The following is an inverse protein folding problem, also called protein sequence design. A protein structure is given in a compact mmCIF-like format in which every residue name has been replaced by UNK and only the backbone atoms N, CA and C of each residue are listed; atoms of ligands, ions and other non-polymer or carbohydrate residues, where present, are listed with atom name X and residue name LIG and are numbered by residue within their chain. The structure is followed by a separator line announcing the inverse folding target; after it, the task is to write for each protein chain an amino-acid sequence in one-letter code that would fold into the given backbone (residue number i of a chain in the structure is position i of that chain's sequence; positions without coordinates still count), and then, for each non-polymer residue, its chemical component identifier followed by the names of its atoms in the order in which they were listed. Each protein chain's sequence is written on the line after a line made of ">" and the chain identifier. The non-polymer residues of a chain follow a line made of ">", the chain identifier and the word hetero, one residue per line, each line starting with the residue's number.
data_IF_873426929458
#
_entry.id   IF_873426929458
#
_cell.length_a   1.000
_cell.length_b   1.000
_cell.length_c   1.000
_cell.angle_alpha   90.00
_cell.angle_beta   90.00
_cell.angle_gamma   90.00
#
_symmetry.space_group_name_H-M   'P 1'
#
loop_
_entity.id
_entity.type
_entity.pdbx_description
1 polymer ?
#
# COMPACT_ATOMS: atom_id res chain seq x y z
N UNK A 1 4.36 -44.14 4.46
CA UNK A 1 4.00 -42.83 5.48
C UNK A 1 5.56 -42.31 6.03
N UNK A 2 5.10 -40.79 4.64
CA UNK A 2 6.86 -40.26 4.79
C UNK A 2 6.01 -39.05 3.81
N UNK A 3 5.09 -38.41 3.93
CA UNK A 3 4.17 -37.38 3.48
C UNK A 3 3.57 -36.28 4.12
N UNK A 4 3.58 -36.74 5.35
CA UNK A 4 2.94 -35.50 6.52
C UNK A 4 3.93 -34.13 6.81
N UNK A 5 5.47 -33.96 6.44
CA UNK A 5 6.29 -33.08 7.02
C UNK A 5 6.60 -31.78 6.29
N UNK A 6 6.19 -32.04 4.96
CA UNK A 6 6.37 -31.11 4.18
C UNK A 6 5.70 -29.90 3.79
N UNK A 7 4.96 -30.11 4.30
CA UNK A 7 3.52 -29.16 4.38
C UNK A 7 2.95 -28.34 5.49
N UNK A 8 3.59 -28.88 6.56
CA UNK A 8 3.59 -27.93 7.68
C UNK A 8 4.95 -27.64 7.54
N UNK A 9 5.92 -27.63 7.01
CA UNK A 9 7.05 -26.95 6.83
C UNK A 9 7.31 -25.16 5.39
N UNK A 10 5.90 -25.48 4.41
CA UNK A 10 6.02 -24.67 3.74
C UNK A 10 5.06 -23.87 4.45
N UNK A 11 4.31 -23.43 5.08
CA UNK A 11 3.47 -22.77 5.59
C UNK A 11 3.87 -21.98 7.03
N UNK A 12 4.09 -22.75 7.45
CA UNK A 12 5.22 -21.96 8.47
C UNK A 12 6.75 -21.42 8.02
N UNK A 13 7.16 -21.78 7.32
CA UNK A 13 8.32 -21.45 6.35
C UNK A 13 7.73 -19.46 6.14
N UNK A 14 6.10 -19.75 5.18
CA UNK A 14 5.65 -18.39 4.78
C UNK A 14 5.81 -17.69 5.72
N UNK A 15 5.00 -17.91 7.21
CA UNK A 15 5.13 -17.18 7.89
C UNK A 15 6.43 -17.04 8.89
N UNK A 16 7.16 -17.73 8.75
CA UNK A 16 8.85 -17.64 9.24
C UNK A 16 9.23 -16.87 8.26
N UNK A 17 9.60 -16.63 6.95
CA UNK A 17 10.05 -16.14 5.60
C UNK A 17 9.67 -14.47 5.79
N UNK A 18 7.96 -14.51 6.31
CA UNK A 18 7.35 -12.92 6.29
C UNK A 18 8.23 -12.11 7.49
N UNK A 19 8.91 -12.94 8.62
CA UNK A 19 9.68 -12.05 9.64
C UNK A 19 11.08 -12.46 9.07
N UNK A 20 11.70 -13.27 8.79
CA UNK A 20 12.97 -13.36 7.76
C UNK A 20 13.10 -12.50 6.94
N UNK A 21 11.72 -11.72 6.54
CA UNK A 21 11.63 -10.60 5.03
C UNK A 21 11.88 -9.18 5.95
N UNK A 22 11.60 -9.66 6.77
CA UNK A 22 11.12 -7.38 7.45
C UNK A 22 12.62 -7.79 8.40
N UNK A 23 12.83 -8.62 9.06
CA UNK A 23 14.53 -9.08 9.95
C UNK A 23 15.69 -8.37 8.36
N UNK A 24 15.34 -9.33 7.02
CA UNK A 24 16.33 -9.34 6.12
C UNK A 24 16.10 -8.16 5.37
N UNK A 25 14.99 -7.26 4.97
CA UNK A 25 15.44 -5.93 4.38
C UNK A 25 15.46 -5.23 5.29
N UNK A 26 16.13 -5.17 6.43
CA UNK A 26 16.79 -4.48 7.19
C UNK A 26 18.57 -4.90 7.13
N UNK A 27 19.17 -5.87 6.70
CA UNK A 27 20.04 -6.02 6.79
C UNK A 27 20.76 -6.19 8.04
N UNK A 28 21.62 -7.00 9.05
CA UNK A 28 22.43 -7.30 10.02
C UNK A 28 22.07 -6.29 11.32
N UNK A 29 20.55 -6.46 11.26
CA UNK A 29 20.01 -5.42 12.68
C UNK A 29 18.84 -6.62 13.68
N UNK A 30 19.42 -8.06 13.52
CA UNK A 30 18.04 -8.45 14.35
C UNK A 30 19.21 -8.89 15.55
N UNK A 31 19.16 -8.27 16.35
CA UNK A 31 19.06 -8.25 17.99
C UNK A 31 17.66 -8.70 18.32
N UNK A 32 18.22 -9.95 19.09
CA UNK A 32 16.90 -10.48 19.51
C UNK A 32 16.16 -9.42 20.53
N UNK A 33 15.11 -8.77 20.12
CA UNK A 33 14.16 -8.20 20.96
C UNK A 33 13.65 -8.90 21.97
N UNK A 34 13.69 -8.33 23.11
CA UNK A 34 13.09 -9.25 24.25
C UNK A 34 11.86 -9.82 24.00
N UNK A 35 11.37 -10.96 24.24
CA UNK A 35 9.78 -11.00 24.43
C UNK A 35 9.39 -9.95 25.23
N UNK A 36 8.26 -9.17 24.69
CA UNK A 36 7.34 -8.77 24.68
C UNK A 36 6.05 -9.28 25.22
N UNK A 37 5.51 -9.40 26.67
CA UNK A 37 3.98 -9.37 26.73
C UNK A 37 3.19 -9.39 26.07
N UNK A 38 1.36 -9.85 26.01
CA UNK A 38 0.63 -9.52 25.31
C UNK A 38 -0.09 -8.40 25.21
N UNK A 39 0.01 -8.63 23.50
CA UNK A 39 -0.09 -7.18 22.68
C UNK A 39 0.71 -7.36 21.85
N UNK A 40 1.78 -8.00 21.14
CA UNK A 40 3.18 -7.69 20.54
C UNK A 40 2.72 -8.24 18.94
N UNK A 41 2.51 -7.61 17.70
CA UNK A 41 2.31 -7.53 16.75
C UNK A 41 3.18 -8.73 15.83
N UNK A 42 2.53 -9.17 14.96
CA UNK A 42 3.05 -9.97 14.18
C UNK A 42 4.87 -10.48 13.49
N UNK A 43 4.95 -8.72 13.71
CA UNK A 43 6.78 -8.04 13.64
C UNK A 43 7.44 -8.65 14.78
N UNK A 44 7.18 -8.77 15.83
CA UNK A 44 7.56 -9.30 17.05
C UNK A 44 7.56 -10.33 17.87
N UNK A 45 6.16 -11.29 17.27
CA UNK A 45 5.73 -12.75 17.63
C UNK A 45 6.22 -13.26 16.64
N UNK A 46 6.13 -13.08 15.16
CA UNK A 46 6.75 -14.16 14.38
C UNK A 46 5.12 -14.78 14.06
N UNK A 47 4.15 -14.44 14.30
CA UNK A 47 2.48 -15.26 13.93
C UNK A 47 1.60 -13.73 13.75
N UNK A 48 1.21 -14.08 11.88
CA UNK A 48 -0.02 -13.61 11.48
C UNK A 48 -0.79 -14.15 11.33
N UNK A 49 -2.26 -13.68 11.35
CA UNK A 49 -3.35 -13.97 11.52
C UNK A 49 -3.47 -14.39 10.09
N UNK A 50 -4.46 -15.58 10.34
CA UNK A 50 -4.87 -16.15 9.14
C UNK A 50 -6.12 -15.95 9.39
N UNK A 51 -7.31 -15.04 8.81
CA UNK A 51 -8.40 -14.84 9.04
C UNK A 51 -9.13 -15.89 8.38
N UNK A 52 -9.08 -16.49 7.40
CA UNK A 52 -9.67 -17.43 6.68
C UNK A 52 -9.55 -19.15 7.58
N UNK A 53 -8.25 -19.07 8.03
CA UNK A 53 -8.21 -20.48 9.04
C UNK A 53 -9.25 -20.28 10.52
N UNK A 54 -8.88 -18.63 10.63
CA UNK A 54 -9.65 -18.19 11.57
C UNK A 54 -11.58 -18.59 11.59
N UNK A 55 -11.92 -18.25 10.52
CA UNK A 55 -13.37 -18.38 10.35
C UNK A 55 -13.39 -20.39 9.87
N UNK A 56 -13.13 -20.93 10.04
CA UNK A 56 -12.43 -22.66 9.62
C UNK A 56 -12.59 -23.06 8.70
N UNK A 57 -11.94 -22.54 7.51
CA UNK A 57 -11.26 -22.72 6.53
C UNK A 57 -9.58 -23.78 7.04
N UNK A 58 -9.43 -24.70 6.00
CA UNK A 58 -8.18 -25.12 6.60
C UNK A 58 -7.30 -24.75 5.47
N UNK A 59 -5.62 -24.72 6.29
CA UNK A 59 -4.06 -23.96 5.28
C UNK A 59 -4.44 -24.02 3.88
N UNK A 60 -4.71 -25.28 3.34
CA UNK A 60 -4.67 -25.90 1.98
C UNK A 60 -5.72 -25.23 1.28
N UNK A 61 -6.84 -25.08 1.97
CA UNK A 61 -7.69 -24.43 1.09
C UNK A 61 -7.42 -23.27 0.58
N UNK A 62 -7.22 -22.20 1.83
CA UNK A 62 -6.88 -21.13 1.61
C UNK A 62 -5.54 -20.63 0.86
N UNK A 63 -4.38 -21.66 0.94
CA UNK A 63 -3.27 -21.60 -0.09
C UNK A 63 -3.45 -21.77 -1.57
N UNK A 64 -4.63 -22.77 -1.88
CA UNK A 64 -5.17 -23.26 -3.37
C UNK A 64 -6.37 -22.43 -3.86
N UNK A 65 -6.74 -21.52 -2.95
CA UNK A 65 -7.62 -20.59 -3.38
C UNK A 65 -6.33 -18.94 -4.02
N UNK A 66 -5.80 -19.01 -2.59
CA UNK A 66 -4.54 -17.60 -2.87
C UNK A 66 -3.93 -17.95 -4.43
N UNK A 67 -3.14 -18.89 -4.66
CA UNK A 67 -2.46 -19.14 -5.83
C UNK A 67 -3.77 -19.44 -7.37
N UNK A 68 -4.88 -20.12 -6.81
CA UNK A 68 -5.98 -19.53 -7.97
C UNK A 68 -6.39 -18.54 -8.55
N UNK A 69 -6.26 -17.09 -7.49
CA UNK A 69 -6.65 -16.23 -7.41
C UNK A 69 -5.34 -15.29 -8.29
N UNK A 70 -3.87 -15.44 -7.46
CA UNK A 70 -3.13 -15.14 -8.26
C UNK A 70 -2.87 -15.17 -10.11
N UNK A 71 -2.59 -16.81 -10.39
CA UNK A 71 -3.30 -17.48 -11.59
C UNK A 71 -4.15 -16.72 -12.64
N UNK A 72 -5.58 -16.34 -11.75
CA UNK A 72 -6.38 -16.07 -12.65
C UNK A 72 -6.04 -14.57 -13.05
N UNK A 73 -5.64 -13.52 -12.33
CA UNK A 73 -5.00 -12.49 -12.21
C UNK A 73 -4.03 -11.98 -13.36
N UNK A 74 -2.92 -12.79 -13.01
CA UNK A 74 -1.63 -12.82 -13.93
C UNK A 74 -1.69 -13.62 -14.76
N UNK A 75 -2.41 -14.78 -15.24
CA UNK A 75 -2.06 -15.56 -16.11
C UNK A 75 -3.17 -16.17 -16.69
N UNK A 76 -4.33 -15.44 -16.20
CA UNK A 76 -5.39 -15.51 -16.73
C UNK A 76 -6.00 -15.49 -18.32
N UNK A 77 -7.00 -15.67 -18.59
CA UNK A 77 -7.78 -15.01 -20.04
C UNK A 77 -7.37 -13.49 -20.18
N UNK A 78 -6.21 -12.89 -20.63
CA UNK A 78 -6.19 -11.57 -21.19
C UNK A 78 -7.39 -10.39 -21.37
N UNK A 79 -8.90 -11.21 -21.81
CA UNK A 79 -9.74 -10.24 -21.95
C UNK A 79 -11.00 -10.39 -20.83
N UNK A 80 -11.04 -11.82 -19.94
CA UNK A 80 -11.97 -11.53 -19.07
C UNK A 80 -11.50 -11.81 -17.94
N UNK A 81 -10.30 -12.42 -17.50
CA UNK A 81 -9.53 -12.29 -16.17
C UNK A 81 -8.28 -11.82 -15.55
N UNK A 82 -7.47 -11.41 -16.83
CA UNK A 82 -5.90 -11.28 -16.45
C UNK A 82 -6.20 -9.10 -16.53
N UNK A 83 -5.12 -8.90 -15.13
CA UNK A 83 -4.85 -7.96 -15.11
C UNK A 83 -3.27 -6.66 -15.33
N UNK A 84 -2.26 -8.50 -15.39
CA UNK A 84 -1.18 -8.49 -15.99
C UNK A 84 -0.58 -9.11 -16.99
N UNK A 85 -0.15 -8.10 -17.98
CA UNK A 85 0.23 -8.32 -19.30
C UNK A 85 1.76 -7.83 -19.76
N UNK A 86 2.20 -9.01 -20.04
CA UNK A 86 3.42 -8.77 -20.82
C UNK A 86 3.51 -8.09 -21.47
N UNK A 87 4.59 -7.15 -22.45
CA UNK A 87 5.12 -6.52 -22.80
C UNK A 87 6.28 -6.36 -23.26
N UNK A 88 7.30 -7.67 -23.92
CA UNK A 88 8.13 -7.84 -24.60
C UNK A 88 9.13 -7.41 -23.35
N UNK A 89 10.38 -7.19 -23.97
CA UNK A 89 11.46 -6.86 -23.00
C UNK A 89 12.84 -6.10 -23.63
N UNK A 90 13.78 -5.36 -23.18
CA UNK A 90 14.86 -4.72 -23.18
C UNK A 90 16.18 -4.68 -22.28
N UNK A 91 17.06 -4.24 -22.49
CA UNK A 91 18.35 -4.65 -22.09
C UNK A 91 18.67 -5.13 -20.51
N UNK A 92 17.57 -5.08 -19.55
CA UNK A 92 17.11 -4.89 -17.97
C UNK A 92 16.29 -6.51 -17.78
N UNK A 93 15.69 -6.93 -18.96
CA UNK A 93 14.83 -8.23 -19.26
C UNK A 93 13.64 -7.85 -19.32
N UNK A 94 12.52 -9.32 -19.32
CA UNK A 94 11.04 -8.77 -19.19
C UNK A 94 10.53 -7.74 -18.65
N UNK A 95 9.87 -7.13 -19.95
CA UNK A 95 8.76 -5.91 -19.37
C UNK A 95 7.26 -6.46 -19.00
N UNK A 96 6.52 -5.89 -18.20
CA UNK A 96 4.80 -6.32 -17.83
C UNK A 96 4.68 -5.18 -17.28
N UNK A 97 2.79 -5.05 -17.36
CA UNK A 97 2.68 -4.06 -16.66
C UNK A 97 1.42 -4.28 -15.65
N UNK A 98 0.45 -3.94 -14.83
CA UNK A 98 -0.95 -4.14 -14.36
C UNK A 98 -1.41 -3.28 -15.12
N UNK A 99 -2.52 -3.60 -15.24
CA UNK A 99 -3.37 -2.63 -16.35
C UNK A 99 -4.87 -2.24 -15.50
N UNK A 100 -5.26 -1.01 -15.58
CA UNK A 100 -6.61 -0.86 -14.83
C UNK A 100 -7.43 -0.78 -16.06
N UNK A 101 -8.40 -1.44 -16.04
CA UNK A 101 -9.09 -2.23 -16.71
C UNK A 101 -10.61 -1.46 -16.88
N UNK A 102 -10.63 -0.48 -15.32
CA UNK A 102 -11.68 0.47 -16.02
C UNK A 102 -11.49 2.17 -16.50
N UNK A 103 -10.32 2.65 -16.48
CA UNK A 103 -9.67 3.43 -17.14
C UNK A 103 -8.87 3.29 -18.31
N UNK A 104 -8.66 2.25 -18.80
CA UNK A 104 -7.79 1.83 -20.23
C UNK A 104 -6.45 2.29 -20.03
N UNK A 105 -5.65 2.55 -18.62
CA UNK A 105 -4.59 2.87 -18.21
C UNK A 105 -3.32 2.05 -17.20
N UNK A 106 -2.62 2.65 -17.11
CA UNK A 106 -0.91 1.78 -16.24
C UNK A 106 -0.97 2.87 -15.40
N UNK A 107 -1.57 2.53 -14.17
CA UNK A 107 -1.20 3.57 -12.55
C UNK A 107 -0.40 3.07 -12.32
N UNK A 108 0.17 4.16 -11.34
CA UNK A 108 1.66 3.87 -10.10
C UNK A 108 0.71 3.16 -9.26
N UNK A 109 -0.14 2.97 -8.63
CA UNK A 109 -0.80 2.13 -7.63
C UNK A 109 -1.09 0.82 -8.28
N UNK A 110 -1.39 0.65 -9.06
CA UNK A 110 -1.57 -0.67 -9.78
C UNK A 110 -0.03 -1.42 -9.95
N UNK A 111 1.16 -0.85 -10.45
CA UNK A 111 2.19 -1.81 -10.87
C UNK A 111 2.89 -1.46 -9.17
N UNK A 112 3.07 -0.94 -8.37
CA UNK A 112 3.18 -1.15 -7.15
C UNK A 112 2.61 -2.22 -5.70
N UNK A 113 0.88 -2.05 -6.25
CA UNK A 113 0.23 -3.30 -5.91
C UNK A 113 0.47 -4.58 -6.68
N UNK A 114 0.66 -4.40 -7.93
CA UNK A 114 1.54 -6.23 -8.48
C UNK A 114 2.49 -6.48 -7.88
N UNK A 115 3.39 -5.87 -7.60
CA UNK A 115 5.07 -5.88 -6.97
C UNK A 115 4.60 -6.20 -5.89
N UNK A 116 3.83 -5.90 -4.81
CA UNK A 116 3.16 -6.61 -3.47
C UNK A 116 2.92 -7.69 -3.81
N UNK A 117 2.06 -7.96 -4.47
CA UNK A 117 1.43 -9.22 -4.58
C UNK A 117 2.07 -10.35 -5.03
N UNK A 118 3.40 -9.76 -5.99
CA UNK A 118 4.19 -10.54 -6.44
C UNK A 118 5.56 -11.32 -5.29
N UNK A 119 5.67 -10.44 -4.58
CA UNK A 119 6.50 -10.46 -3.47
C UNK A 119 6.76 -10.97 -2.33
N UNK A 120 5.18 -11.07 -2.26
CA UNK A 120 4.75 -12.10 -1.31
C UNK A 120 3.84 -13.30 -1.51
N UNK A 121 3.84 -13.62 -2.86
CA UNK A 121 3.71 -15.18 -3.43
C UNK A 121 5.12 -15.69 -3.84
N UNK A 122 6.29 -14.98 -3.54
CA UNK A 122 7.73 -15.29 -4.41
C UNK A 122 7.82 -15.32 -6.02
N UNK A 123 7.29 -14.87 -6.60
CA UNK A 123 6.83 -14.34 -7.96
C UNK A 123 7.79 -13.59 -8.32
N UNK A 124 9.22 -13.99 -8.49
CA UNK A 124 10.34 -12.80 -8.79
C UNK A 124 10.16 -12.19 -10.34
N UNK A 125 9.75 -13.24 -11.12
CA UNK A 125 10.02 -12.90 -12.91
C UNK A 125 9.05 -11.89 -13.19
N UNK A 126 7.97 -11.90 -12.08
CA UNK A 126 6.56 -11.35 -12.40
C UNK A 126 6.92 -9.94 -12.07
N UNK A 127 7.65 -10.04 -9.99
CA UNK A 127 7.97 -8.70 -9.95
C UNK A 127 8.88 -7.86 -10.45
N UNK A 128 10.05 -8.41 -10.96
CA UNK A 128 11.39 -7.79 -11.98
C UNK A 128 10.60 -7.25 -13.33
N UNK A 129 9.43 -7.99 -14.20
CA UNK A 129 9.15 -7.75 -15.06
C UNK A 129 7.99 -6.41 -15.12
N UNK A 130 7.23 -6.16 -14.06
CA UNK A 130 6.97 -5.47 -13.32
C UNK A 130 7.70 -3.76 -12.97
N UNK A 131 8.19 -4.08 -11.84
CA UNK A 131 9.45 -2.63 -11.89
C UNK A 131 10.25 -2.35 -13.06
N UNK A 132 10.96 -3.54 -13.99
CA UNK A 132 11.54 -2.96 -15.43
C UNK A 132 10.56 -2.05 -16.23
N UNK A 133 9.20 -2.17 -16.24
CA UNK A 133 8.55 -1.74 -16.84
C UNK A 133 8.28 -0.23 -16.35
N UNK A 134 7.66 -0.28 -15.06
CA UNK A 134 7.94 1.09 -14.43
C UNK A 134 8.99 2.22 -14.69
N UNK A 135 10.28 1.41 -13.90
CA UNK A 135 11.47 2.01 -14.12
C UNK A 135 11.41 2.63 -15.74
N UNK A 136 11.18 2.09 -16.72
CA UNK A 136 11.38 2.37 -18.12
C UNK A 136 10.61 3.31 -18.32
N UNK A 137 9.39 3.06 -18.38
CA UNK A 137 8.15 4.09 -19.17
C UNK A 137 7.71 5.16 -17.56
N UNK A 138 8.24 4.88 -17.08
CA UNK A 138 6.48 6.07 -15.91
C UNK A 138 8.11 6.90 -14.97
N UNK A 139 9.12 6.33 -15.21
CA UNK A 139 10.31 7.12 -13.55
C UNK A 139 10.98 7.95 -14.48
N UNK A 140 10.70 9.58 -13.81
CA UNK A 140 11.85 10.25 -14.63
C UNK A 140 13.02 10.68 -14.12
N UNK A 141 14.01 10.51 -14.90
CA UNK A 141 15.31 10.34 -14.76
C UNK A 141 15.67 12.04 -14.67
N UNK A 142 15.40 12.49 -15.97
CA UNK A 142 16.15 14.11 -16.05
C UNK A 142 15.95 14.96 -14.85
N UNK A 143 16.75 15.18 -13.97
CA UNK A 143 17.22 16.08 -12.80
C UNK A 143 16.42 17.47 -13.02
N UNK A 144 15.89 17.81 -14.54
CA UNK A 144 15.20 19.13 -14.45
C UNK A 144 14.00 18.89 -14.77
N UNK A 145 13.34 17.94 -14.53
CA UNK A 145 11.52 17.42 -14.96
C UNK A 145 11.15 17.51 -13.43
N UNK A 146 10.31 17.91 -13.15
CA UNK A 146 9.70 17.99 -12.11
C UNK A 146 9.14 17.26 -11.04
N UNK A 147 9.03 15.82 -12.03
CA UNK A 147 8.83 14.40 -11.49
C UNK A 147 9.94 13.87 -11.43
N UNK A 148 11.04 14.79 -11.33
CA UNK A 148 12.71 13.80 -11.50
C UNK A 148 12.41 13.11 -9.95
N UNK A 149 13.10 11.62 -10.18
CA UNK A 149 13.25 10.60 -8.69
C UNK A 149 11.75 10.22 -8.61
N UNK A 150 10.63 10.24 -9.06
CA UNK A 150 9.24 9.64 -9.04
C UNK A 150 8.76 9.22 -10.27
N UNK A 151 7.89 8.45 -10.31
CA UNK A 151 6.90 7.87 -11.53
C UNK A 151 5.86 8.68 -11.93
N UNK A 152 5.50 8.24 -13.15
CA UNK A 152 4.14 9.14 -13.67
C UNK A 152 2.97 8.42 -12.46
N UNK A 153 1.75 9.10 -12.34
CA UNK A 153 1.42 8.22 -11.59
C UNK A 153 0.18 7.56 -12.70
N UNK A 154 -0.10 8.12 -13.57
CA UNK A 154 -0.52 7.05 -14.61
C UNK A 154 -0.38 7.37 -16.33
N UNK A 155 -0.19 6.33 -16.86
CA UNK A 155 0.57 6.47 -18.32
C UNK A 155 -0.11 5.23 -19.61
N UNK A 156 -0.20 5.59 -20.76
CA UNK A 156 -0.86 4.41 -21.63
C UNK A 156 -0.17 2.92 -21.53
N UNK A 157 -1.04 2.12 -21.57
CA UNK A 157 -0.06 1.09 -21.89
C UNK A 157 0.75 0.46 -23.00
N UNK A 158 1.12 1.79 -24.06
CA UNK A 158 2.43 1.95 -24.73
C UNK A 158 3.30 2.23 -23.87
N UNK A 159 3.18 3.38 -22.86
CA UNK A 159 4.38 3.74 -22.37
C UNK A 159 4.30 5.22 -22.05
N UNK A 160 3.48 5.97 -23.12
CA UNK A 160 3.08 7.31 -22.86
C UNK A 160 2.58 7.74 -21.84
N UNK A 161 3.21 8.70 -21.38
CA UNK A 161 2.47 9.49 -19.93
C UNK A 161 1.15 10.10 -20.00
N UNK A 162 0.16 9.87 -19.42
CA UNK A 162 -1.23 10.88 -19.63
C UNK A 162 -0.81 11.80 -17.99
N UNK A 163 -0.37 11.37 -17.31
CA UNK A 163 0.08 13.02 -16.30
C UNK A 163 1.34 12.17 -15.25
N UNK A 164 2.59 13.23 -15.37
CA UNK A 164 3.96 12.74 -15.10
C UNK A 164 4.24 13.31 -13.94
N UNK A 165 3.09 13.75 -12.60
CA UNK A 165 3.23 13.74 -11.06
C UNK A 165 3.05 12.53 -10.83
N UNK A 166 3.30 12.49 -9.57
CA UNK A 166 3.49 10.88 -8.61
C UNK A 166 2.20 10.97 -7.92
N UNK A 167 1.57 10.03 -7.59
CA UNK A 167 0.22 9.49 -6.67
C UNK A 167 1.49 9.07 -5.56
N UNK A 168 1.54 9.48 -4.21
CA UNK A 168 2.23 9.43 -2.95
C UNK A 168 1.90 7.89 -2.84
N UNK A 169 1.00 7.37 -2.95
CA UNK A 169 0.75 6.03 -2.35
C UNK A 169 1.02 4.61 -3.49
N UNK A 170 1.68 5.24 -4.85
CA UNK A 170 2.42 4.53 -5.96
C UNK A 170 3.43 4.29 -5.49
N UNK A 171 4.28 5.23 -4.77
CA UNK A 171 5.88 5.67 -4.11
C UNK A 171 5.86 5.01 -3.24
N UNK A 172 5.02 5.15 -2.01
CA UNK A 172 5.14 4.05 -0.80
C UNK A 172 5.07 2.76 -1.05
N UNK A 173 4.19 2.11 -1.79
CA UNK A 173 4.36 1.06 -2.39
C UNK A 173 5.55 0.63 -2.83
N UNK A 174 5.83 0.64 -3.69
CA UNK A 174 7.05 0.62 -4.58
C UNK A 174 8.66 0.66 -3.75
N UNK A 175 8.96 1.67 -2.58
CA UNK A 175 9.46 1.75 -2.08
C UNK A 175 9.62 0.52 -1.10
N UNK A 176 8.69 -0.19 0.04
CA UNK A 176 8.23 -1.03 0.46
C UNK A 176 8.11 -2.68 0.17
N UNK A 177 7.73 -2.70 -1.36
CA UNK A 177 7.66 -3.93 -2.05
C UNK A 177 9.29 -4.42 -2.60
N UNK A 178 10.07 -2.88 -2.95
CA UNK A 178 11.19 -2.98 -2.98
C UNK A 178 12.85 -3.55 -1.58
N UNK A 179 11.85 -3.12 -0.56
CA UNK A 179 12.58 -3.88 0.74
C UNK A 179 12.35 -4.84 1.15
N UNK A 180 10.96 -5.42 0.74
CA UNK A 180 10.69 -6.73 0.77
C UNK A 180 11.50 -7.76 -0.09
N UNK A 181 11.78 -7.32 -1.53
CA UNK A 181 12.31 -8.11 -2.63
C UNK A 181 14.00 -8.11 -2.11
N UNK A 182 14.42 -7.36 -1.61
CA UNK A 182 15.88 -6.82 -0.78
C UNK A 182 16.07 -8.33 0.10
N UNK A 183 14.83 -8.39 0.86
CA UNK A 183 15.07 -9.39 1.76
C UNK A 183 14.69 -10.78 1.77
N UNK A 184 14.09 -11.10 0.49
CA UNK A 184 13.45 -12.26 -0.02
C UNK A 184 14.58 -12.86 -1.31
N UNK A 185 14.79 -11.81 -2.05
CA UNK A 185 15.68 -12.81 -3.12
C UNK A 185 17.43 -11.74 -2.87
N UNK A 186 17.50 -10.98 -2.51
CA UNK A 186 18.72 -10.73 -2.22
C UNK A 186 18.60 -9.21 -3.16
N UNK A 187 19.95 -8.67 -3.36
CA UNK A 187 19.85 -7.34 -3.98
C UNK A 187 20.95 -8.03 -5.94
N UNK A 188 20.42 -7.87 -6.77
CA UNK A 188 21.22 -7.24 -7.78
C UNK A 188 21.92 -6.45 -7.91
N UNK A 189 21.81 -6.46 -9.95
CA UNK A 189 22.79 -5.28 -10.07
C UNK A 189 22.06 -4.47 -11.09
N UNK A 190 22.38 -3.41 -11.26
CA UNK A 190 21.45 -2.22 -11.99
C UNK A 190 19.91 -1.85 -11.04
N UNK A 191 18.58 -1.54 -11.97
CA UNK A 191 17.80 -1.16 -11.30
C UNK A 191 17.14 -2.69 -10.53
N UNK A 192 17.81 -3.53 -9.98
CA UNK A 192 17.79 -4.93 -9.57
C UNK A 192 18.39 -5.16 -8.04
N UNK A 193 19.44 -4.15 -7.81
CA UNK A 193 19.66 -3.84 -6.57
C UNK A 193 18.13 -2.96 -5.57
N UNK A 194 17.32 -3.95 -5.29
CA UNK A 194 16.21 -3.23 -4.62
C UNK A 194 16.40 -2.41 -3.62
N UNK A 195 17.60 -2.90 -2.85
CA UNK A 195 17.91 -2.00 -1.47
C UNK A 195 18.61 -0.49 -2.16
N UNK A 196 19.20 -0.68 -2.77
CA UNK A 196 19.65 0.85 -3.35
C UNK A 196 18.49 1.49 -3.98
N UNK A 197 17.54 1.18 -4.96
CA UNK A 197 16.39 1.86 -5.26
C UNK A 197 15.51 1.73 -4.46
N UNK A 198 14.84 1.12 -2.92
CA UNK A 198 14.18 1.64 -2.06
C UNK A 198 14.67 3.06 -1.24
N UNK A 199 16.07 2.96 -1.21
CA UNK A 199 16.80 3.90 0.00
C UNK A 199 16.55 5.36 -0.80
N UNK A 200 17.04 5.46 -2.52
CA UNK A 200 17.33 6.30 -2.95
C UNK A 200 15.41 6.59 -3.41
N UNK A 201 14.33 6.19 -3.15
CA UNK A 201 13.11 6.96 -3.40
C UNK A 201 12.78 7.41 -2.17
N UNK A 202 13.15 6.78 -1.00
CA UNK A 202 12.27 7.53 0.03
C UNK A 202 13.45 8.11 0.53
N UNK A 203 14.70 9.02 0.07
CA UNK A 203 15.61 10.17 -0.14
C UNK A 203 14.57 10.83 -0.83
N UNK A 204 14.42 10.72 -2.02
CA UNK A 204 13.72 11.82 -2.48
C UNK A 204 12.74 11.74 -2.26
N UNK A 205 12.01 11.22 -1.84
CA UNK A 205 9.86 11.21 -1.20
C UNK A 205 10.22 12.46 0.20
N UNK A 206 11.38 12.06 0.69
CA UNK A 206 11.60 13.02 1.97
C UNK A 206 12.36 14.52 2.24
N UNK A 207 14.02 14.18 0.76
CA UNK A 207 14.41 15.51 0.37
C UNK A 207 14.44 16.48 -0.49
N UNK A 208 13.30 16.12 -1.49
CA UNK A 208 12.95 16.66 -2.93
C UNK A 208 12.84 18.45 -3.01
N UNK A 209 14.31 18.76 -3.23
CA UNK A 209 13.91 20.22 -3.77
C UNK A 209 12.69 20.75 -4.58
N UNK A 210 12.21 21.56 -4.78
CA UNK A 210 11.35 22.33 -6.02
C UNK A 210 12.28 22.43 -6.77
N UNK A 211 11.37 21.76 -7.96
CA UNK A 211 11.96 21.67 -9.25
C UNK A 211 10.61 21.97 -10.00
N UNK A 212 10.94 23.18 -11.08
CA UNK A 212 9.39 23.59 -11.67
C UNK A 212 10.38 23.34 -13.26
N UNK A 213 9.16 22.63 -13.98
CA UNK A 213 9.57 22.71 -15.64
C UNK A 213 8.08 22.13 -16.27
N UNK A 214 8.55 22.12 -18.05
CA UNK A 214 7.63 21.53 -18.55
C UNK A 214 6.79 20.07 -17.94
N UNK A 215 5.60 19.96 -18.35
CA UNK A 215 5.21 18.02 -18.30
C UNK A 215 3.95 18.27 -19.19
N UNK A 216 3.40 16.71 -19.59
CA UNK A 216 2.16 16.30 -20.91
C UNK A 216 1.81 17.17 -20.43
N UNK A 217 0.64 17.56 -19.09
CA UNK A 217 -0.05 18.54 -18.62
C UNK A 217 -0.31 19.59 -18.44
N UNK A 218 1.09 20.77 -19.19
CA UNK A 218 1.61 21.94 -19.05
C UNK A 218 2.89 21.94 -17.80
N UNK A 219 3.39 23.51 -17.46
CA UNK A 219 4.09 23.79 -16.27
C UNK A 219 3.80 23.11 -14.77
N UNK A 220 4.74 22.21 -14.21
CA UNK A 220 4.71 21.84 -12.97
C UNK A 220 5.79 22.57 -12.22
N UNK A 221 5.26 22.51 -10.82
CA UNK A 221 6.54 22.46 -9.94
C UNK A 221 6.57 21.82 -8.88
N UNK A 222 7.12 20.56 -8.24
CA UNK A 222 6.92 19.55 -7.77
C UNK A 222 8.13 19.73 -6.68
N UNK A 223 7.95 19.08 -5.48
CA UNK A 223 9.24 18.69 -4.39
C UNK A 223 9.22 17.61 -3.36
N UNK A 224 9.25 17.76 -2.05
CA UNK A 224 9.06 15.90 -1.71
C UNK A 224 7.58 15.91 -1.09
N UNK A 225 7.64 14.81 -0.75
CA UNK A 225 6.21 14.10 -1.03
C UNK A 225 5.83 13.91 0.40
N UNK A 226 6.46 14.79 1.92
CA UNK A 226 5.68 14.08 2.78
C UNK A 226 6.11 15.98 3.72
N UNK A 227 5.02 16.65 4.58
CA UNK A 227 4.76 17.59 4.60
C UNK A 227 6.02 17.54 6.10
N UNK A 228 6.87 18.48 6.23
CA UNK A 228 8.23 18.14 7.66
C UNK A 228 7.11 18.63 8.37
N UNK A 229 6.54 19.18 8.75
CA UNK A 229 5.81 20.07 10.31
C UNK A 229 4.80 18.88 10.64
N UNK A 230 3.60 18.35 10.14
CA UNK A 230 2.66 17.36 10.07
C UNK A 230 3.29 16.21 10.08
N UNK A 231 4.22 16.04 9.56
CA UNK A 231 5.02 14.56 9.28
C UNK A 231 3.82 13.81 8.45
N UNK A 232 3.14 14.01 7.73
CA UNK A 232 2.25 13.48 6.81
C UNK A 232 2.26 13.24 5.15
N UNK A 233 1.96 12.12 5.02
CA UNK A 233 2.03 12.30 3.70
C UNK A 233 1.09 13.11 2.41
N UNK A 234 1.63 14.27 1.55
CA UNK A 234 1.06 14.92 0.99
C UNK A 234 0.33 14.03 -0.08
N UNK A 235 -0.77 14.55 -1.21
CA UNK A 235 -1.49 13.88 -1.93
C UNK A 235 -0.82 13.76 -2.95
N UNK A 236 -0.18 15.08 -3.31
CA UNK A 236 0.75 14.50 -4.61
C UNK A 236 2.34 15.55 -4.09
N UNK A 237 3.14 16.23 -4.66
CA UNK A 237 4.07 16.90 -4.37
C UNK A 237 3.89 18.22 -5.12
N UNK A 238 3.11 18.11 -6.46
CA UNK A 238 2.68 19.39 -6.87
C UNK A 238 2.24 20.69 -6.09
N UNK A 239 2.77 21.71 -6.70
CA UNK A 239 2.94 22.57 -5.07
C UNK A 239 1.67 23.54 -5.28
N UNK A 240 0.71 23.53 -6.37
CA UNK A 240 -0.72 23.83 -6.81
C UNK A 240 -1.74 22.61 -6.27
N UNK A 241 -1.46 21.69 -5.51
CA UNK A 241 -2.29 20.67 -5.04
C UNK A 241 -1.48 19.51 -3.71
N UNK A 242 -0.51 20.13 -3.11
CA UNK A 242 0.16 18.87 -2.42
C UNK A 242 -0.33 19.70 -0.97
N UNK A 243 -1.05 20.77 -0.70
CA UNK A 243 -1.44 21.22 0.74
C UNK A 243 -2.75 20.52 1.43
N UNK A 244 -2.85 19.49 1.14
CA UNK A 244 -3.68 18.31 1.57
C UNK A 244 -3.20 16.91 1.30
N UNK A 245 -3.99 15.66 1.90
CA UNK A 245 -3.70 14.35 2.31
C UNK A 245 -4.54 13.19 2.09
N UNK A 246 -4.70 12.20 1.35
CA UNK A 246 -5.32 11.24 1.45
C UNK A 246 -5.39 10.39 2.30
N UNK A 247 -6.52 9.78 3.52
CA UNK A 247 -6.64 9.23 4.61
C UNK A 247 -5.96 7.70 4.29
N UNK A 248 -6.23 7.44 2.87
CA UNK A 248 -6.01 6.07 2.59
C UNK A 248 -4.25 6.39 1.83
N UNK A 249 -3.47 7.40 1.89
CA UNK A 249 -2.35 6.78 1.93
C UNK A 249 -1.50 7.00 3.00
N UNK A 250 -2.13 7.15 3.80
CA UNK A 250 -1.27 6.76 5.49
C UNK A 250 -0.90 5.39 5.30
N UNK A 251 0.23 5.35 5.54
CA UNK A 251 0.31 3.41 5.91
C UNK A 251 1.36 3.67 7.17
N UNK A 252 1.33 4.04 8.05
CA UNK A 252 2.18 3.59 9.47
C UNK A 252 2.85 2.30 9.64
N UNK A 253 2.24 0.98 9.19
CA UNK A 253 3.10 -0.24 8.79
C UNK A 253 3.95 -0.39 8.19
N UNK A 254 4.29 0.72 6.89
CA UNK A 254 5.25 1.00 5.90
C UNK A 254 6.59 2.21 6.49
N UNK A 255 5.38 2.76 7.22
CA UNK A 255 6.79 3.94 8.01
C UNK A 255 7.73 3.10 9.42
N UNK A 256 7.28 2.20 9.84
CA UNK A 256 7.65 1.74 11.01
C UNK A 256 8.44 1.04 10.30
N UNK A 257 8.45 0.26 9.60
CA UNK A 257 9.39 -0.39 8.90
C UNK A 257 10.82 -0.22 7.92
N UNK A 258 10.22 1.41 7.41
CA UNK A 258 11.25 2.32 7.01
C UNK A 258 11.75 3.37 8.29
N UNK A 259 11.72 2.86 9.29
CA UNK A 259 12.16 3.48 10.46
C UNK A 259 13.07 2.77 11.74
N UNK A 260 13.13 1.17 10.54
CA UNK A 260 14.21 0.35 11.31
C UNK A 260 15.15 -0.12 9.87
N UNK A 261 14.83 0.21 8.66
CA UNK A 261 15.30 -0.23 7.56
C UNK A 261 16.19 1.38 6.30
N UNK A 262 15.12 2.05 6.25
CA UNK A 262 15.51 3.11 6.08
C UNK A 262 17.28 4.05 5.75
N UNK A 263 17.50 5.31 5.04
CA UNK A 263 18.60 5.51 5.44
C UNK A 263 18.23 6.00 6.92
N UNK A 264 19.54 5.81 7.88
CA UNK A 264 19.96 5.76 8.92
C UNK A 264 19.41 7.40 9.48
N UNK A 265 20.00 8.54 8.26
CA UNK A 265 19.56 10.01 8.80
C UNK A 265 18.13 10.31 9.35
N UNK A 266 17.45 9.39 8.29
CA UNK A 266 15.44 9.81 8.18
C UNK A 266 14.72 8.65 8.96
N UNK A 267 15.42 7.56 10.01
CA UNK A 267 14.60 6.56 10.55
C UNK A 267 14.04 7.77 11.61
N UNK A 268 14.63 8.33 12.62
CA UNK A 268 13.49 9.17 13.50
C UNK A 268 12.67 9.78 13.38
N UNK A 269 12.66 10.70 11.68
CA UNK A 269 11.33 10.88 10.66
C UNK A 269 10.44 9.77 10.54
N UNK A 270 10.85 8.63 10.42
CA UNK A 270 9.88 7.73 9.75
C UNK A 270 9.22 7.37 10.88
N UNK A 271 9.41 7.28 11.88
CA UNK A 271 9.10 6.44 13.51
C UNK A 271 8.03 7.68 14.04
N UNK A 272 8.01 8.45 13.83
CA UNK A 272 7.12 10.48 13.74
C UNK A 272 6.33 10.28 12.80
N UNK A 273 6.30 10.00 11.92
CA UNK A 273 5.36 9.81 10.79
C UNK A 273 4.27 8.67 11.22
N UNK A 274 4.65 7.59 11.19
CA UNK A 274 3.93 6.31 11.58
C UNK A 274 3.11 6.87 12.97
N UNK A 275 3.36 7.35 13.83
CA UNK A 275 2.39 7.96 15.44
C UNK A 275 1.84 8.93 14.74
N UNK A 276 2.68 9.99 13.82
CA UNK A 276 1.32 11.62 13.26
C UNK A 276 -0.05 10.59 12.45
N UNK A 277 0.09 9.44 11.46
CA UNK A 277 -0.69 8.77 10.83
C UNK A 277 -1.45 8.23 11.98
N UNK A 278 -1.33 7.59 12.99
CA UNK A 278 -2.27 6.25 13.96
C UNK A 278 -3.12 7.52 14.55
N UNK A 279 -2.51 9.10 14.91
CA UNK A 279 -3.22 10.04 15.64
C UNK A 279 -4.41 10.88 14.49
N UNK A 280 -3.46 10.49 13.07
CA UNK A 280 -4.54 11.79 12.16
C UNK A 280 -5.79 10.35 11.89
N UNK A 281 -5.57 9.28 11.95
CA UNK A 281 -6.80 8.31 11.77
C UNK A 281 -7.67 8.36 12.83
N UNK A 282 -7.64 8.55 13.96
CA UNK A 282 -8.81 8.98 15.36
C UNK A 282 -9.27 10.39 14.92
N UNK A 283 -8.32 11.33 14.53
CA UNK A 283 -9.09 12.48 14.34
C UNK A 283 -9.62 12.90 12.92
N UNK A 284 -9.37 11.75 11.66
CA UNK A 284 -9.66 12.12 10.61
C UNK A 284 -11.53 11.07 10.22
N UNK A 285 -11.36 10.17 11.06
CA UNK A 285 -12.59 9.27 11.02
C UNK A 285 -13.71 10.04 12.02
N UNK A 286 -14.73 9.53 11.94
CA UNK A 286 -16.31 10.01 12.26
C UNK A 286 -16.19 9.38 13.60
N UNK A 287 -16.87 9.69 15.15
CA UNK A 287 -16.63 9.06 15.80
C UNK A 287 -17.78 8.41 16.28
N UNK A 288 -18.77 7.90 15.59
CA UNK A 288 -19.57 6.84 15.81
C UNK A 288 -19.83 5.98 14.49
N UNK A 289 -19.64 6.37 13.22
CA UNK A 289 -19.44 5.44 12.16
C UNK A 289 -17.87 4.99 12.01
N UNK A 290 -16.85 5.62 12.11
CA UNK A 290 -15.42 5.06 11.54
C UNK A 290 -15.38 5.40 9.96
N UNK A 291 -15.99 6.69 9.57
CA UNK A 291 -16.22 6.47 8.22
C UNK A 291 -14.79 7.63 8.37
N UNK A 292 -13.73 7.66 7.17
CA UNK A 292 -13.24 8.53 6.46
C UNK A 292 -13.81 9.21 5.56
N UNK A 293 -12.66 11.04 5.13
CA UNK A 293 -12.99 11.25 3.78
C UNK A 293 -12.34 10.64 2.95
N UNK A 294 -12.48 10.69 1.77
CA UNK A 294 -11.37 10.84 0.42
C UNK A 294 -10.39 11.53 0.61
N UNK A 295 -11.08 13.05 0.93
CA UNK A 295 -9.53 13.85 1.13
C UNK A 295 -9.61 14.57 2.27
N UNK A 296 -8.35 14.69 2.72
CA UNK A 296 -8.43 16.06 4.24
C UNK A 296 -7.34 16.68 4.01
N UNK A 297 -7.80 17.86 5.07
CA UNK A 297 -6.57 18.56 5.24
C UNK A 297 -5.84 17.72 6.01
N UNK A 298 -4.36 18.42 6.71
CA UNK A 298 -3.29 18.14 7.52
C UNK A 298 -4.42 18.29 8.90
N UNK A 299 -4.51 18.74 9.23
CA UNK A 299 -5.22 19.38 10.42
C UNK A 299 -6.70 18.22 10.43
N UNK A 300 -6.63 17.31 9.91
CA UNK A 300 -7.42 16.26 9.50
C UNK A 300 -9.34 16.66 9.42
N UNK A 301 -9.49 17.96 9.16
CA UNK A 301 -10.86 18.62 8.72
C UNK A 301 -11.21 18.00 6.86
N UNK A 302 -12.23 16.95 6.56
CA UNK A 302 -12.51 16.62 5.28
C UNK A 302 -12.14 18.10 3.98
N UNK A 303 -12.05 17.36 3.24
CA UNK A 303 -11.79 18.43 2.16
C UNK A 303 -12.36 18.26 1.08
N UNK A 304 -13.51 19.09 0.92
CA UNK A 304 -14.06 18.65 -0.77
C UNK A 304 -13.20 19.71 -1.72
N UNK A 305 -12.32 19.05 -3.00
CA UNK A 305 -11.93 19.50 -3.78
C UNK A 305 -12.13 20.07 -4.73
N UNK A 306 -11.70 21.11 -5.33
CA UNK A 306 -12.24 21.86 -6.71
C UNK A 306 -12.61 20.78 -7.70
N UNK A 307 -11.83 19.87 -7.87
CA UNK A 307 -11.90 18.79 -9.31
C UNK A 307 -12.74 17.68 -8.73
N UNK A 308 -13.28 17.40 -7.07
CA UNK A 308 -13.81 16.49 -6.63
C UNK A 308 -14.65 16.81 -5.59
N UNK A 309 -15.73 17.68 -5.88
CA UNK A 309 -16.23 18.07 -4.98
C UNK A 309 -17.05 17.18 -3.53
N UNK A 310 -17.49 15.65 -3.95
CA UNK A 310 -17.28 14.51 -2.89
C UNK A 310 -15.85 14.01 -1.89
N UNK A 311 -15.27 14.45 -2.84
CA UNK A 311 -14.15 13.87 -2.16
C UNK A 311 -13.91 14.33 0.09
N UNK A 312 -14.92 15.17 0.46
CA UNK A 312 -15.33 15.19 1.72
C UNK A 312 -15.67 14.13 1.85
N UNK A 313 -16.21 13.39 1.40
CA UNK A 313 -17.63 12.37 1.57
C UNK A 313 -16.52 10.78 2.27
N UNK A 314 -16.80 9.62 2.47
CA UNK A 314 -16.46 8.26 2.38
C UNK A 314 -16.81 7.76 0.58
N UNK A 315 -16.10 7.31 0.37
CA UNK A 315 -15.78 7.11 -1.32
C UNK A 315 -14.73 6.27 -1.14
N UNK A 316 -14.67 5.48 -2.89
CA UNK A 316 -13.11 4.93 -3.93
C UNK A 316 -11.69 5.04 -2.33
N UNK A 317 -11.11 5.81 -2.51
CA UNK A 317 -9.92 5.59 -1.39
C UNK A 317 -9.90 5.52 -0.16
N UNK A 318 -10.74 6.03 0.00
CA UNK A 318 -11.42 6.32 1.51
C UNK A 318 -11.63 4.65 2.36
N UNK A 319 -11.94 3.76 1.34
CA UNK A 319 -12.59 2.51 1.38
C UNK A 319 -11.04 1.86 2.21
N UNK A 320 -9.85 1.62 1.59
CA UNK A 320 -8.46 1.71 1.62
C UNK A 320 -8.08 1.98 3.33
N UNK A 321 -8.58 3.20 3.60
CA UNK A 321 -8.04 3.73 5.29
C UNK A 321 -8.21 2.63 6.34
N UNK A 322 -8.93 1.61 6.07
CA UNK A 322 -9.34 0.33 7.16
C UNK A 322 -8.17 -0.46 6.96
N UNK A 323 -8.06 -0.82 5.91
CA UNK A 323 -6.67 -1.59 5.88
C UNK A 323 -5.40 -1.35 6.48
N UNK A 324 -5.25 0.10 6.07
CA UNK A 324 -3.92 0.58 6.67
C UNK A 324 -3.70 0.50 8.33
N UNK A 325 -4.74 0.89 8.87
CA UNK A 325 -5.01 0.91 10.35
C UNK A 325 -4.64 -0.58 10.77
N UNK A 326 -5.27 -1.43 10.22
CA UNK A 326 -5.99 -2.79 10.53
C UNK A 326 -4.28 -3.90 10.03
N UNK A 327 -3.59 -3.32 9.08
CA UNK A 327 -2.67 -3.71 8.72
C UNK A 327 -1.59 -3.54 9.58
N UNK A 328 -1.46 -2.04 9.98
CA UNK A 328 -0.36 -1.72 11.42
C UNK A 328 -0.80 -2.54 12.95
N UNK A 329 -2.23 -2.30 12.77
CA UNK A 329 -2.11 -3.24 14.12
C UNK A 329 -1.75 -4.54 14.11
N UNK A 330 -1.78 -5.42 13.08
CA UNK A 330 -1.76 -7.03 13.03
C UNK A 330 0.46 -7.30 12.72
N UNK A 331 0.93 -5.59 12.27
CA UNK A 331 2.35 -5.98 12.28
C UNK A 331 2.97 -5.86 13.42
N UNK A 332 2.41 -4.39 13.80
CA UNK A 332 3.12 -3.55 15.27
C UNK A 332 2.61 -3.84 16.46
N UNK A 333 0.67 -4.02 16.57
CA UNK A 333 -0.14 -3.64 17.68
C UNK A 333 0.24 -2.67 18.73
N UNK A 334 0.97 -1.28 18.09
CA UNK A 334 1.64 -0.39 18.64
C UNK A 334 0.49 0.82 19.24
N UNK A 335 -0.71 0.62 18.55
CA UNK A 335 -1.55 1.82 18.82
C UNK A 335 -3.06 1.09 18.79
N UNK A 336 -3.84 0.55 20.14
CA UNK A 336 -5.01 0.39 20.92
C UNK A 336 -6.42 0.64 20.17
N UNK A 337 -5.92 2.05 19.59
CA UNK A 337 -7.31 2.73 19.20
C UNK A 337 -7.31 2.12 17.52
N UNK A 338 -6.87 1.49 16.83
CA UNK A 338 -6.90 1.09 15.56
C UNK A 338 -8.29 -0.27 15.72
N UNK A 339 -7.95 -1.01 16.62
CA UNK A 339 -9.24 -1.41 17.19
C UNK A 339 -10.46 -1.05 17.04
N UNK A 340 -10.74 -0.33 17.92
CA UNK A 340 -11.46 0.80 18.15
C UNK A 340 -12.01 1.28 16.81
N UNK A 341 -11.29 1.81 15.92
CA UNK A 341 -11.43 2.33 14.60
C UNK A 341 -12.18 0.79 13.30
N UNK A 342 -11.57 -0.33 13.77
CA UNK A 342 -11.94 -1.71 13.28
C UNK A 342 -12.99 -1.76 13.81
N UNK A 343 -13.95 -1.64 14.52
CA UNK A 343 -14.91 -2.03 15.54
C UNK A 343 -15.89 -1.24 14.73
N UNK A 344 -15.86 0.51 15.36
CA UNK A 344 -16.55 0.88 14.63
C UNK A 344 -16.92 1.00 12.90
N UNK A 345 -16.42 0.99 12.40
CA UNK A 345 -16.09 0.93 10.99
C UNK A 345 -17.41 -0.45 10.46
N UNK A 346 -16.60 -1.54 11.00
CA UNK A 346 -17.57 -3.23 10.30
C UNK A 346 -18.91 -3.03 11.39
N UNK A 347 -18.64 -2.42 12.95
CA UNK A 347 -20.15 -2.27 12.97
C UNK A 347 -21.66 -1.27 11.77
N UNK A 348 -20.79 -0.40 11.64
CA UNK A 348 -21.64 0.87 10.84
C UNK A 348 -21.98 -0.40 9.71
N UNK A 349 -21.16 -0.76 8.96
CA UNK A 349 -21.56 -1.62 8.12
C UNK A 349 -22.25 -2.98 8.20
N UNK A 350 -22.00 -3.49 8.74
CA UNK A 350 -23.03 -4.46 9.46
C UNK A 350 -24.47 -4.06 9.81
N UNK A 351 -24.62 -2.75 10.73
CA UNK A 351 -26.27 -1.48 10.67
C UNK A 351 -26.94 -1.53 9.19
N UNK A 352 -25.93 -1.35 7.92
CA UNK A 352 -26.45 -1.62 6.38
C UNK A 352 -26.85 -2.33 5.99
N UNK A 353 -26.63 -3.96 6.34
CA UNK A 353 -26.27 -4.96 5.77
C UNK A 353 -25.90 -5.00 4.80
N UNK A 354 -24.88 -6.39 5.47
CA UNK A 354 -23.45 -7.16 5.01
C UNK A 354 -23.60 -7.56 3.42
N UNK A 355 -25.03 -7.74 2.78
CA UNK A 355 -25.03 -8.41 1.43
C UNK A 355 -24.96 -7.43 0.31
N UNK A 356 -25.58 -6.70 0.60
CA UNK A 356 -25.86 -5.57 -0.22
C UNK A 356 -25.64 -3.68 0.07
N UNK A 357 -24.91 -3.47 1.57
CA UNK A 357 -24.24 -2.15 1.69
C UNK A 357 -23.66 -1.72 0.61
N UNK A 358 -24.35 -0.03 0.31
CA UNK A 358 -23.49 0.81 -0.70
C UNK A 358 -22.23 1.20 -0.23
N UNK A 359 -21.03 1.93 -1.08
CA UNK A 359 -20.01 2.47 -0.98
C UNK A 359 -19.76 3.50 -0.77
N UNK A 360 -21.22 4.67 -0.96
CA UNK A 360 -20.90 5.89 -0.81
C UNK A 360 -21.65 6.55 0.16
N UNK A 361 -21.02 7.15 1.18
CA UNK A 361 -21.08 8.15 2.30
C UNK A 361 -21.04 8.91 2.75
N UNK A 362 -21.53 10.22 3.39
CA UNK A 362 -21.62 11.35 4.29
C UNK A 362 -20.92 10.42 5.59
N UNK A 363 -20.15 11.36 5.72
CA UNK A 363 -18.78 10.49 7.21
C UNK A 363 -19.86 10.96 8.56
N UNK A 364 -21.35 11.30 8.79
CA UNK A 364 -22.41 10.31 9.57
C UNK A 364 -23.14 9.83 9.29
N UNK A 365 -23.10 9.15 8.04
CA UNK A 365 -23.65 7.61 7.70
C UNK A 365 -24.67 7.97 6.73
N UNK A 366 -25.27 9.29 6.20
CA UNK A 366 -25.94 9.08 5.44
C UNK A 366 -25.61 8.81 3.96
N UNK A 367 -26.32 7.86 3.72
CA UNK A 367 -25.87 7.43 2.15
C UNK A 367 -26.19 8.07 0.93
N UNK A 368 -25.22 8.17 0.11
CA UNK A 368 -24.85 9.34 -1.00
C UNK A 368 -25.03 8.50 -2.15
N UNK A 369 -24.80 7.27 -2.33
CA UNK A 369 -24.98 6.52 -3.31
C UNK A 369 -23.85 4.91 -3.71
N UNK A 370 -23.51 5.27 -5.04
CA UNK A 370 -22.45 3.96 -4.79
C UNK A 370 -23.51 2.61 -5.09
N UNK A 371 -22.42 1.71 -5.66
CA UNK A 371 -22.98 0.26 -5.54
C UNK A 371 -22.07 -0.50 -4.59
N UNK A 372 -22.84 -2.21 -3.88
CA UNK A 372 -22.47 -3.00 -3.47
C UNK A 372 -20.79 -3.63 -4.15
N UNK A 373 -19.69 -2.88 -3.73
CA UNK A 373 -18.45 -2.95 -3.97
C UNK A 373 -17.72 -4.01 -3.55
N UNK A 374 -17.04 -4.93 -4.22
CA UNK A 374 -16.11 -5.49 -4.24
C UNK A 374 -14.57 -4.79 -3.68
N UNK A 375 -14.71 -3.87 -3.85
CA UNK A 375 -13.70 -3.21 -3.01
C UNK A 375 -13.47 -3.37 -1.56
N UNK A 376 -15.17 -1.92 -1.47
CA UNK A 376 -15.07 -2.19 -0.54
C UNK A 376 -15.38 -2.95 0.53
N UNK A 377 -15.63 -4.12 -0.06
CA UNK A 377 -16.21 -5.42 0.85
C UNK A 377 -14.70 -6.34 1.35
N UNK A 378 -13.79 -6.08 0.70
CA UNK A 378 -12.57 -6.68 0.88
C UNK A 378 -11.38 -5.70 1.67
N UNK A 379 -12.24 -4.66 1.22
CA UNK A 379 -11.32 -3.23 2.47
C UNK A 379 -11.46 -3.89 3.96
N UNK A 380 -13.75 -3.99 4.14
CA UNK A 380 -13.78 -3.91 5.89
C UNK A 380 -13.63 -5.71 6.10
N UNK A 381 -13.70 -6.90 4.97
CA UNK A 381 -12.94 -8.07 6.29
C UNK A 381 -11.32 -7.72 5.96
N UNK A 382 -10.57 -7.17 5.48
CA UNK A 382 -9.32 -6.60 6.25
C UNK A 382 -9.01 -5.87 7.31
N UNK A 383 -10.02 -5.64 7.83
CA UNK A 383 -10.56 -4.47 9.32
C UNK A 383 -10.45 -5.69 9.87
N UNK A 384 -11.17 -6.92 10.13
CA UNK A 384 -11.17 -8.14 10.86
C UNK A 384 -9.51 -8.25 11.11
N UNK A 385 -8.49 -7.80 10.52
CA UNK A 385 -7.29 -8.05 11.29
C UNK A 385 -7.03 -7.60 12.95
N UNK A 386 -7.74 -6.05 12.85
CA UNK A 386 -7.74 -5.55 14.15
C UNK A 386 -8.89 -5.56 14.96
N UNK A 387 -10.25 -5.69 14.41
CA UNK A 387 -11.38 -5.87 15.52
C UNK A 387 -11.35 -6.69 16.27
N UNK A 388 -12.22 -6.49 17.02
CA UNK A 388 -12.52 -7.01 18.61
C UNK A 388 -13.81 -7.83 18.63
N UNK A 389 -15.01 -7.26 18.31
CA UNK A 389 -16.21 -7.73 18.28
C UNK A 389 -16.81 -8.87 18.11
N UNK A 390 -17.61 -9.78 18.35
CA UNK A 390 -17.82 -10.97 17.84
C UNK A 390 -18.20 -11.40 16.33
N UNK A 391 -18.63 -10.19 15.84
CA UNK A 391 -19.01 -10.73 14.19
C UNK A 391 -17.88 -10.00 13.60
N UNK A 392 -16.67 -9.80 14.10
CA UNK A 392 -15.10 -9.70 13.04
C UNK A 392 -14.65 -9.88 12.20
#
# INVERSE_FOLDING_TARGET
>A
MKSKNIFTTIIGLASVLMIVLLSAACGEMARPMKKTSEGAGAFATGKYRNLFVETGHSEQEVTAKINAAFKQLFHGDPNTQAVYFPAGKNTNGPLAYIHDIHNDDVRSEGMSYGMMIAVQLDKKAEFDAIWNWARTYMYHDDPRHPGYGYFSWSAKTNGKPNDEMPAADGEEYFVTALYFASGRWSNGTGIYNYRAEADRLLTDMRHRKLITGPTVIGPRTAGDLFEPEYKMVRFTPDVDNREHTDPSYHLPAFYELWALCGPECDRPFWAQTARASRDFFQRVTHPATGLAPDYANFDATPWASPWNPRSANFQFDAWRTAMNWSMDWNWWAKDIREQQLSDRLQMFFESQGISDYKSHFKLDGTLVGGEHSTGLLAMNATASLAATHERA
#
